data_IF_888553765594
#
_entry.id   IF_888553765594
#
_cell.length_a   1.000
_cell.length_b   1.000
_cell.length_c   1.000
_cell.angle_alpha   90.00
_cell.angle_beta   90.00
_cell.angle_gamma   90.00
#
_symmetry.space_group_name_H-M   'P 1'
#
loop_
_entity.id
_entity.type
_entity.pdbx_description
1 polymer ?
#
# COMPACT_ATOMS: atom_id res chain seq x y z
N UNK A 1 -6.47 8.68 48.82
CA UNK A 1 -7.87 8.73 48.06
C UNK A 1 -8.39 9.60 46.93
N UNK A 2 -8.80 10.93 47.20
CA UNK A 2 -9.42 11.60 46.08
C UNK A 2 -8.64 11.70 44.85
N UNK A 3 -6.97 12.09 44.80
CA UNK A 3 -6.25 12.26 43.90
C UNK A 3 -5.75 10.70 43.41
N UNK A 4 -5.77 9.87 43.83
CA UNK A 4 -5.46 8.58 42.47
C UNK A 4 -6.80 8.13 41.54
N UNK A 5 -8.32 8.50 42.06
CA UNK A 5 -9.34 8.15 41.41
C UNK A 5 -9.43 8.78 40.58
N UNK A 6 -8.88 10.36 40.39
CA UNK A 6 -8.73 11.16 39.19
C UNK A 6 -7.72 10.75 38.73
N UNK A 7 -6.21 10.40 38.52
CA UNK A 7 -5.57 9.51 37.86
C UNK A 7 -6.04 8.14 37.16
N UNK A 8 -6.86 7.59 37.79
CA UNK A 8 -7.14 6.28 36.89
C UNK A 8 -8.10 6.13 36.05
N UNK A 9 -8.60 7.59 35.58
CA UNK A 9 -9.56 7.98 34.82
C UNK A 9 -8.74 8.25 33.37
N UNK A 10 -7.86 9.14 33.41
CA UNK A 10 -6.62 9.90 32.46
C UNK A 10 -6.34 8.70 31.52
N UNK A 11 -6.04 7.88 31.51
CA UNK A 11 -5.08 6.48 30.88
C UNK A 11 -6.16 6.22 29.50
N UNK A 12 -7.61 6.08 29.96
CA UNK A 12 -8.31 5.08 28.87
C UNK A 12 -8.40 5.75 27.44
N UNK A 13 -8.07 6.56 26.76
CA UNK A 13 -8.57 7.58 25.60
C UNK A 13 -7.86 6.75 24.51
N UNK A 14 -7.24 5.48 24.23
CA UNK A 14 -7.08 4.89 22.78
C UNK A 14 -8.06 5.14 22.02
N UNK A 15 -7.81 6.68 21.66
CA UNK A 15 -8.55 6.79 20.49
C UNK A 15 -8.22 5.69 18.82
N UNK A 16 -9.11 4.68 18.87
CA UNK A 16 -8.95 4.03 17.60
C UNK A 16 -9.00 5.33 16.68
N UNK A 17 -7.72 5.43 15.91
CA UNK A 17 -8.21 6.26 14.46
C UNK A 17 -8.86 5.30 13.67
N UNK A 18 -9.34 5.30 13.46
CA UNK A 18 -10.53 4.28 12.10
C UNK A 18 -9.90 5.51 11.13
N UNK A 19 -8.85 4.73 10.09
CA UNK A 19 -8.31 5.26 8.80
C UNK A 19 -9.40 4.60 8.55
N UNK A 20 -9.86 5.80 7.28
CA UNK A 20 -10.63 5.36 5.84
C UNK A 20 -10.25 4.28 5.03
N UNK A 21 -10.63 2.57 5.10
CA UNK A 21 -10.13 1.75 4.50
C UNK A 21 -10.77 1.03 3.83
N UNK A 22 -10.90 1.26 2.22
CA UNK A 22 -10.99 0.45 1.48
C UNK A 22 -10.95 -1.32 1.72
N UNK A 23 -11.86 -1.82 1.29
CA UNK A 23 -11.48 -3.37 1.12
C UNK A 23 -11.65 -3.55 0.11
N UNK A 24 -10.50 -4.43 -0.36
CA UNK A 24 -10.43 -5.28 -1.72
C UNK A 24 -10.08 -6.66 -1.23
N UNK A 25 -11.35 -7.45 -1.37
CA UNK A 25 -11.99 -9.02 -1.96
C UNK A 25 -11.02 -9.82 -2.38
N UNK A 26 -10.15 -10.67 -1.97
CA UNK A 26 -8.82 -11.13 -3.23
C UNK A 26 -9.45 -12.76 -3.55
N UNK A 27 -9.93 -13.44 -4.22
CA UNK A 27 -10.61 -14.31 -4.89
C UNK A 27 -11.97 -14.19 -4.77
N UNK A 28 -12.91 -13.32 -4.65
CA UNK A 28 -13.97 -13.33 -4.86
C UNK A 28 -14.81 -14.14 -5.74
N UNK A 29 -15.13 -15.03 -5.70
CA UNK A 29 -16.02 -16.29 -6.98
C UNK A 29 -15.10 -15.98 -7.83
N UNK A 30 -13.79 -16.26 -8.12
CA UNK A 30 -12.62 -16.98 -9.21
C UNK A 30 -12.10 -15.55 -8.94
N UNK A 31 -11.18 -16.13 -10.26
CA UNK A 31 -10.04 -15.31 -10.71
C UNK A 31 -9.93 -13.73 -10.68
N UNK A 32 -10.05 -12.61 -9.28
CA UNK A 32 -10.93 -11.58 -9.20
C UNK A 32 -10.30 -10.98 -8.42
N UNK A 33 -9.91 -9.87 -8.40
CA UNK A 33 -10.45 -8.69 -7.46
C UNK A 33 -11.06 -7.90 -6.93
N UNK A 34 -12.36 -8.08 -6.09
CA UNK A 34 -12.97 -7.00 -5.77
C UNK A 34 -13.52 -6.07 -4.86
N UNK A 35 -13.36 -4.97 -5.22
CA UNK A 35 -13.75 -4.56 -6.67
C UNK A 35 -12.28 -4.37 -6.95
N UNK A 36 -12.39 -4.56 -8.78
CA UNK A 36 -11.11 -4.68 -9.65
C UNK A 36 -10.79 -3.07 -9.67
N UNK A 37 -11.26 -2.48 -9.98
CA UNK A 37 -11.35 -0.98 -10.17
C UNK A 37 -11.92 0.39 -8.79
N UNK A 38 -10.99 1.29 -8.85
CA UNK A 38 -11.93 2.31 -7.67
C UNK A 38 -11.07 3.61 -7.37
N UNK A 39 -11.94 4.41 -6.12
CA UNK A 39 -10.85 5.51 -6.13
C UNK A 39 -10.45 5.55 -4.61
N UNK A 40 -9.47 6.02 -4.32
CA UNK A 40 -9.16 5.79 -2.63
C UNK A 40 -7.77 7.32 -2.51
N UNK A 41 -8.23 7.67 -1.20
CA UNK A 41 -7.44 8.52 -0.76
C UNK A 41 -5.97 8.30 -0.29
N UNK A 42 -5.19 9.16 -1.01
CA UNK A 42 -3.84 9.18 -0.58
C UNK A 42 -3.79 9.66 1.20
N UNK A 43 -2.83 8.46 1.50
CA UNK A 43 -2.38 8.31 3.43
C UNK A 43 -3.48 7.34 3.86
N UNK A 44 -4.55 6.79 3.14
CA UNK A 44 -5.50 5.74 3.65
C UNK A 44 -5.15 4.44 3.92
N UNK A 45 -5.94 3.78 4.17
CA UNK A 45 -5.30 2.13 4.42
C UNK A 45 -6.27 1.33 3.14
N UNK A 46 -5.65 0.09 2.09
CA UNK A 46 -6.40 -0.72 1.62
C UNK A 46 -6.18 -1.63 1.91
N UNK A 47 -7.50 -2.55 2.91
CA UNK A 47 -7.08 -4.15 2.99
C UNK A 47 -7.30 -5.51 1.99
N UNK A 48 -6.27 -5.60 1.88
CA UNK A 48 -6.84 -7.27 1.53
C UNK A 48 -7.31 -8.32 2.05
N UNK A 49 -8.57 -8.63 1.75
CA UNK A 49 -9.43 -9.46 2.37
C UNK A 49 -9.32 -11.08 1.28
N UNK A 50 -8.52 -12.11 2.25
CA UNK A 50 -8.99 -12.94 1.20
C UNK A 50 -10.40 -13.66 1.30
N UNK A 51 -11.44 -14.10 0.57
CA UNK A 51 -12.73 -14.62 0.63
C UNK A 51 -12.55 -15.94 -0.11
N UNK A 52 -11.75 -16.58 -0.76
CA UNK A 52 -11.93 -17.86 -0.75
C UNK A 52 -10.31 -18.26 -0.33
N UNK A 53 -10.61 -19.87 0.25
CA UNK A 53 -9.07 -20.81 0.20
C UNK A 53 -8.58 -21.62 -1.47
N UNK A 54 -8.70 -20.77 -2.69
CA UNK A 54 -7.99 -20.91 -3.41
C UNK A 54 -6.85 -20.08 -3.73
N UNK A 55 -5.86 -20.58 -4.23
CA UNK A 55 -4.75 -19.59 -4.70
C UNK A 55 -4.46 -18.36 -5.34
N UNK A 56 -4.59 -17.05 -4.03
CA UNK A 56 -4.50 -15.81 -4.70
C UNK A 56 -3.29 -14.98 -4.33
N UNK A 57 -2.70 -14.47 -4.68
CA UNK A 57 -1.78 -13.56 -4.08
C UNK A 57 -2.14 -11.86 -4.40
N UNK A 58 -1.71 -11.06 -3.26
CA UNK A 58 -1.56 -9.93 -4.06
C UNK A 58 -0.32 -8.70 -4.29
N UNK A 59 0.03 -8.40 -5.35
CA UNK A 59 1.56 -8.15 -5.83
C UNK A 59 1.59 -6.72 -6.45
N UNK A 60 1.99 -5.91 -6.10
CA UNK A 60 2.54 -4.73 -6.64
C UNK A 60 3.29 -4.59 -8.06
N UNK A 61 2.99 -3.72 -8.84
CA UNK A 61 3.19 -3.72 -10.16
C UNK A 61 3.28 -2.24 -10.47
N UNK A 62 4.03 -1.49 -11.35
CA UNK A 62 4.24 -0.40 -11.81
C UNK A 62 2.93 -0.22 -12.79
N UNK A 63 2.39 -1.07 -13.41
CA UNK A 63 1.75 -0.12 -14.56
C UNK A 63 0.61 -1.34 -14.56
N UNK A 64 -0.61 -1.27 -15.48
CA UNK A 64 -1.64 -1.93 -15.10
C UNK A 64 -1.44 -3.03 -16.33
N UNK A 65 -0.61 -3.48 -17.59
CA UNK A 65 -0.86 -4.30 -18.62
C UNK A 65 0.24 -4.77 -18.29
N UNK A 66 1.77 -4.96 -17.69
CA UNK A 66 2.58 -6.38 -17.57
C UNK A 66 2.10 -6.91 -16.45
N UNK A 67 2.70 -8.19 -16.49
CA UNK A 67 2.42 -9.09 -15.19
C UNK A 67 3.85 -8.87 -14.41
N UNK A 68 4.34 -8.28 -14.28
CA UNK A 68 5.80 -7.65 -13.84
C UNK A 68 5.73 -6.96 -12.51
N UNK A 69 5.91 -8.15 -11.11
CA UNK A 69 6.38 -6.93 -9.99
C UNK A 69 7.06 -5.97 -9.94
N UNK A 70 7.01 -4.84 -9.74
CA UNK A 70 7.88 -4.13 -9.60
C UNK A 70 9.11 -4.12 -8.79
N UNK A 71 10.23 -3.56 -9.10
CA UNK A 71 11.16 -3.90 -8.42
C UNK A 71 12.08 -2.49 -7.48
N UNK A 72 10.88 -1.30 -7.40
CA UNK A 72 10.98 -0.05 -7.19
C UNK A 72 10.51 0.07 -5.90
N UNK A 73 8.81 -0.38 -6.19
CA UNK A 73 7.55 -0.10 -5.46
C UNK A 73 7.07 -1.24 -4.85
N UNK A 74 7.99 -2.70 -4.30
CA UNK A 74 7.72 -3.38 -3.64
C UNK A 74 6.47 -4.03 -2.61
N UNK A 75 5.45 -4.52 -2.95
CA UNK A 75 4.23 -4.86 -2.21
C UNK A 75 4.08 -6.41 -2.60
N UNK A 76 4.23 -7.66 -0.94
CA UNK A 76 3.65 -8.92 -1.63
C UNK A 76 2.73 -8.92 -0.44
N UNK A 77 1.10 -9.05 -0.58
CA UNK A 77 0.57 -9.78 0.27
C UNK A 77 -0.07 -11.07 0.07
N UNK A 78 0.11 -11.98 1.36
CA UNK A 78 -0.66 -12.83 1.96
C UNK A 78 0.16 -14.38 0.91
N UNK A 79 0.15 -15.57 1.87
CA UNK A 79 0.34 -16.53 0.75
C UNK A 79 -0.95 -16.67 0.23
N UNK A 80 -0.72 -17.89 -1.12
CA UNK A 80 -1.83 -17.56 -1.92
C UNK A 80 -3.34 -18.48 -1.47
N UNK A 81 -2.90 -19.84 -1.05
CA UNK A 81 -4.22 -20.31 -0.39
C UNK A 81 -4.58 -19.96 1.05
N UNK A 82 -5.33 -18.83 1.73
CA UNK A 82 -5.72 -18.69 3.05
C UNK A 82 -6.90 -17.95 3.14
N UNK A 83 -8.03 -18.70 2.88
CA UNK A 83 -9.38 -17.85 3.22
C UNK A 83 -8.91 -17.36 4.61
N UNK A 84 -9.68 -16.16 4.72
CA UNK A 84 -10.08 -15.32 6.08
C UNK A 84 -8.59 -14.18 6.37
N UNK A 85 -7.14 -14.53 5.50
CA UNK A 85 -6.18 -13.61 5.92
C UNK A 85 -6.44 -12.13 5.82
N UNK A 86 -6.20 -11.36 5.75
CA UNK A 86 -6.42 -9.78 5.74
C UNK A 86 -4.37 -9.61 5.92
N UNK A 87 -4.48 -8.57 4.88
CA UNK A 87 -2.90 -7.65 4.62
C UNK A 87 -3.54 -5.92 4.15
N UNK A 88 -2.72 -5.49 5.00
CA UNK A 88 -2.71 -4.15 4.55
C UNK A 88 -1.74 -3.44 4.08
N UNK A 89 -2.51 -2.33 3.11
CA UNK A 89 -1.44 -1.58 2.35
C UNK A 89 -1.74 -0.28 2.57
N UNK A 90 -0.58 0.63 2.89
CA UNK A 90 -1.08 1.94 2.82
C UNK A 90 -0.57 2.84 1.93
N UNK A 91 -1.88 3.65 1.32
CA UNK A 91 -1.29 4.65 -0.03
C UNK A 91 -0.61 5.49 0.36
N UNK A 92 0.40 5.50 -0.64
CA UNK A 92 1.68 6.75 -0.73
C UNK A 92 0.70 8.02 -1.22
N UNK A 93 1.44 9.18 -0.63
CA UNK A 93 0.96 10.74 -1.05
C UNK A 93 1.38 10.79 -2.24
N UNK A 94 2.13 9.95 -2.95
CA UNK A 94 3.21 10.78 -4.06
C UNK A 94 2.63 10.55 -5.67
N UNK A 95 1.81 9.15 -5.70
CA UNK A 95 1.15 8.36 -6.68
C UNK A 95 0.03 9.16 -7.13
N UNK A 96 -0.21 8.82 -8.38
CA UNK A 96 -2.39 9.52 -8.89
C UNK A 96 -2.44 7.82 -8.92
N UNK A 97 -2.04 6.73 -9.31
CA UNK A 97 -2.80 5.35 -9.36
C UNK A 97 -1.62 4.23 -8.45
N UNK A 98 -2.29 3.28 -8.79
CA UNK A 98 -1.75 1.72 -7.81
C UNK A 98 -2.10 0.74 -8.32
N UNK A 99 -1.89 -0.16 -9.19
CA UNK A 99 -1.31 -1.45 -9.47
C UNK A 99 -1.18 -2.56 -9.06
N UNK A 100 -2.24 -3.53 -8.71
CA UNK A 100 -1.96 -4.99 -7.90
C UNK A 100 -2.55 -6.19 -9.11
N UNK A 101 -1.91 -7.14 -9.30
CA UNK A 101 -1.92 -8.18 -9.62
C UNK A 101 -1.90 -9.59 -8.55
N UNK A 102 -2.53 -10.50 -9.15
CA UNK A 102 -2.41 -11.58 -8.61
C UNK A 102 -1.14 -12.68 -8.74
N UNK A 103 0.23 -12.52 -7.81
CA UNK A 103 1.13 -13.28 -8.51
C UNK A 103 1.47 -15.17 -9.04
N UNK A 104 0.40 -15.48 -8.57
CA UNK A 104 0.19 -17.00 -8.94
C UNK A 104 0.37 -17.01 -10.26
N UNK A 105 1.11 -18.06 -11.06
CA UNK A 105 1.69 -18.34 -12.38
C UNK A 105 0.17 -18.33 -13.38
N UNK A 106 -0.01 -17.35 -14.32
CA UNK A 106 -1.03 -17.58 -15.04
C UNK A 106 -2.23 -16.83 -14.68
N UNK A 107 -2.19 -15.96 -13.53
CA UNK A 107 -3.48 -15.52 -12.85
C UNK A 107 -3.65 -14.61 -13.28
N UNK A 108 -2.04 -13.61 -12.77
CA UNK A 108 -2.81 -12.47 -13.99
C UNK A 108 -2.73 -12.32 -15.62
N UNK A 109 -1.91 -12.95 -16.25
CA UNK A 109 -2.47 -13.31 -17.57
C UNK A 109 -4.11 -13.81 -18.12
N UNK A 110 -4.69 -13.77 -17.04
CA UNK A 110 -6.32 -14.62 -17.05
C UNK A 110 -6.94 -13.40 -16.16
N UNK A 111 -6.24 -12.33 -16.58
CA UNK A 111 -7.28 -11.00 -15.71
C UNK A 111 -6.83 -10.99 -14.48
N UNK A 112 -6.44 -11.09 -13.47
CA UNK A 112 -6.31 -10.60 -12.00
C UNK A 112 -5.71 -9.99 -11.52
N UNK A 113 -6.42 -8.49 -12.05
CA UNK A 113 -5.69 -7.52 -12.42
C UNK A 113 -6.02 -6.05 -11.10
N UNK A 114 -6.03 -5.64 -10.42
CA UNK A 114 -6.59 -4.32 -9.63
C UNK A 114 -6.04 -3.01 -10.13
N UNK A 115 -6.93 -2.09 -10.78
CA UNK A 115 -6.31 -0.73 -10.48
C UNK A 115 -7.09 0.80 -9.90
N UNK A 116 -6.23 1.25 -8.71
CA UNK A 116 -6.84 2.45 -8.05
C UNK A 116 -6.49 3.70 -8.50
N UNK A 117 -7.30 4.65 -8.30
CA UNK A 117 -7.05 5.87 -8.39
C UNK A 117 -6.67 6.42 -7.42
N UNK A 118 -5.64 6.81 -7.28
CA UNK A 118 -5.53 8.11 -6.08
C UNK A 118 -5.79 9.09 -5.97
N UNK A 119 -6.31 9.81 -4.81
CA UNK A 119 -7.01 11.13 -4.52
C UNK A 119 -6.00 11.73 -3.53
N UNK A 120 -5.94 13.45 -3.86
CA UNK A 120 -5.45 14.06 -2.98
C UNK A 120 -3.90 13.27 -2.87
N UNK A 121 -3.27 13.05 -3.41
CA UNK A 121 -1.93 12.65 -3.37
C UNK A 121 -1.38 13.72 -4.16
N UNK A 122 -0.04 14.20 -4.10
CA UNK A 122 0.84 14.98 -4.71
C UNK A 122 1.77 13.93 -6.15
N UNK A 123 0.77 13.04 -6.30
CA UNK A 123 1.24 12.26 -7.68
C UNK A 123 0.93 13.14 -9.26
N UNK A 124 2.13 13.08 -9.68
CA UNK A 124 2.46 13.99 -11.28
C UNK A 124 0.94 14.20 -11.77
N UNK A 125 0.55 15.36 -11.27
CA UNK A 125 -0.91 15.90 -12.33
C UNK A 125 -0.35 16.18 -13.79
N UNK A 126 -0.99 15.10 -14.24
CA UNK A 126 -1.30 15.21 -15.89
C UNK A 126 -3.31 15.23 -15.64
N UNK A 127 -3.69 16.39 -14.75
CA UNK A 127 -5.17 16.72 -15.35
C UNK A 127 -5.67 15.98 -16.56
N UNK A 128 -6.35 15.15 -16.43
CA UNK A 128 -7.57 14.45 -17.24
C UNK A 128 -8.33 15.55 -17.18
N UNK A 129 -8.78 16.68 -17.75
CA UNK A 129 -9.41 17.57 -18.24
C UNK A 129 -9.96 16.78 -19.78
N UNK A 130 -11.25 16.07 -19.72
CA UNK A 130 -11.97 16.15 -20.97
C UNK A 130 -12.07 17.45 -21.70
N UNK A 131 -11.33 17.61 -22.84
CA UNK A 131 -11.73 18.91 -23.48
C UNK A 131 -11.09 18.55 -24.80
N UNK A 132 -11.96 18.74 -26.10
CA UNK A 132 -12.01 18.54 -27.34
C UNK A 132 -11.26 19.62 -27.74
N UNK A 133 -9.97 19.65 -28.83
CA UNK A 133 -9.25 20.48 -29.70
C UNK A 133 -7.67 19.93 -30.05
N UNK A 134 -7.62 19.71 -31.07
CA UNK A 134 -6.73 19.55 -32.25
C UNK A 134 -6.83 21.29 -33.26
N UNK A 135 -6.06 21.74 -33.68
CA UNK A 135 -4.76 21.23 -34.14
C UNK A 135 -3.32 22.19 -34.13
N UNK A 136 -2.51 21.54 -34.20
CA UNK A 136 -1.12 22.09 -35.12
C UNK A 136 -0.16 22.48 -34.55
N UNK A 137 1.02 22.13 -34.61
CA UNK A 137 2.40 22.57 -35.33
C UNK A 137 3.49 22.65 -34.77
N UNK A 138 4.35 21.42 -35.57
CA UNK A 138 5.86 21.10 -35.49
C UNK A 138 7.05 22.16 -34.60
N UNK A 139 8.55 22.05 -34.22
CA UNK A 139 9.15 21.06 -35.36
C UNK A 139 10.11 20.99 -34.10
N UNK A 140 11.29 19.84 -34.18
CA UNK A 140 12.83 19.46 -34.21
C UNK A 140 13.08 19.85 -32.93
N UNK A 141 13.98 18.77 -32.41
CA UNK A 141 15.16 17.83 -32.57
C UNK A 141 16.34 18.21 -32.03
N UNK A 142 17.42 17.00 -31.97
CA UNK A 142 18.80 16.70 -31.58
C UNK A 142 19.13 16.31 -30.02
N UNK A 143 19.60 15.35 -30.11
CA UNK A 143 20.53 14.66 -29.00
C UNK A 143 21.84 14.92 -29.07
N UNK A 144 22.85 14.95 -28.46
CA UNK A 144 23.35 13.69 -27.92
C UNK A 144 24.28 14.13 -26.40
N UNK A 145 24.40 12.58 -26.42
CA UNK A 145 25.96 12.18 -25.43
C UNK A 145 25.70 11.80 -24.26
N UNK A 146 26.29 10.48 -23.81
CA UNK A 146 27.08 9.88 -22.71
C UNK A 146 27.31 10.28 -21.52
N UNK A 147 27.11 9.32 -20.69
CA UNK A 147 28.18 9.32 -19.25
C UNK A 147 27.94 8.51 -17.99
N UNK A 148 28.17 7.10 -18.55
CA UNK A 148 28.49 5.66 -18.08
C UNK A 148 29.36 6.24 -16.66
N UNK A 149 28.94 6.30 -15.08
CA UNK A 149 29.32 6.11 -14.24
C UNK A 149 29.43 5.69 -12.47
N UNK A 150 29.95 4.82 -11.94
CA UNK A 150 29.75 3.93 -11.17
C UNK A 150 29.81 4.62 -9.59
N UNK A 151 29.08 4.43 -8.64
CA UNK A 151 29.11 5.73 -7.18
C UNK A 151 28.68 4.38 -6.32
N UNK A 152 29.25 3.63 -5.90
CA UNK A 152 28.97 2.97 -4.10
C UNK A 152 29.70 4.45 -3.36
N UNK A 153 28.27 4.27 -2.60
CA UNK A 153 28.18 5.14 -1.49
C UNK A 153 27.50 4.42 -0.89
N UNK A 154 28.19 3.66 0.16
CA UNK A 154 28.00 3.23 1.31
C UNK A 154 27.65 4.56 2.76
N UNK A 155 26.21 4.48 2.95
CA UNK A 155 25.55 5.17 4.66
C UNK A 155 25.09 4.20 5.03
N UNK A 156 25.91 3.44 5.88
CA UNK A 156 25.31 3.23 7.48
C UNK A 156 24.90 4.58 7.89
N UNK A 157 23.68 4.31 8.90
CA UNK A 157 23.50 5.19 9.62
C UNK A 157 22.37 4.68 10.71
N UNK A 158 22.80 4.05 11.92
CA UNK A 158 23.02 3.93 13.23
C UNK A 158 21.52 4.47 13.87
N UNK A 159 20.45 4.04 13.95
CA UNK A 159 19.35 4.47 14.94
C UNK A 159 18.80 3.06 14.99
N UNK A 160 18.89 2.46 16.21
CA UNK A 160 18.50 3.06 17.00
C UNK A 160 17.39 2.06 18.27
N UNK A 161 18.03 1.06 18.45
CA UNK A 161 17.71 -0.71 19.27
C UNK A 161 17.12 0.36 20.45
N UNK A 162 15.86 0.85 21.30
CA UNK A 162 15.44 1.13 22.47
C UNK A 162 13.90 0.81 22.16
N UNK A 163 13.42 -0.62 22.07
CA UNK A 163 11.88 -1.16 22.53
C UNK A 163 12.50 -2.31 23.04
N UNK A 164 13.13 -2.25 24.68
CA UNK A 164 13.53 -3.41 25.78
C UNK A 164 12.99 -3.02 26.56
N UNK A 165 12.38 -2.30 27.57
CA UNK A 165 12.22 -1.84 28.90
C UNK A 165 11.03 -1.71 29.60
N UNK A 166 10.27 -2.17 28.60
CA UNK A 166 8.44 -2.07 29.43
C UNK A 166 7.91 -3.31 29.81
N UNK A 167 8.36 -4.69 30.23
CA UNK A 167 7.50 -5.95 29.79
C UNK A 167 8.05 -6.43 31.07
N UNK A 168 8.41 -5.87 32.35
CA UNK A 168 8.94 -6.62 33.77
C UNK A 168 8.64 -5.51 34.63
N UNK A 169 7.48 -4.93 34.41
CA UNK A 169 6.99 -4.02 35.80
C UNK A 169 5.44 -4.14 36.50
N UNK A 170 4.79 -5.64 35.24
CA UNK A 170 3.57 -5.29 35.92
C UNK A 170 3.03 -7.22 36.12
N UNK A 171 3.93 -7.44 37.34
CA UNK A 171 4.10 -8.45 38.42
C UNK A 171 4.12 -8.64 39.78
N UNK A 172 4.32 -7.47 39.86
CA UNK A 172 4.57 -6.99 41.70
C UNK A 172 3.78 -6.06 42.20
N UNK A 173 2.62 -6.03 41.77
CA UNK A 173 1.33 -5.39 42.47
C UNK A 173 0.05 -6.10 42.49
N UNK A 174 0.22 -7.51 42.80
CA UNK A 174 -1.37 -7.90 43.15
C UNK A 174 -0.74 -8.62 44.59
N UNK A 175 0.01 -8.21 45.30
CA UNK A 175 -0.01 -8.88 46.86
C UNK A 175 0.92 -7.12 47.53
N UNK A 176 -0.07 -6.23 47.60
CA UNK A 176 0.02 -5.58 48.93
C UNK A 176 -1.01 -4.96 48.83
#
# INVERSE_FOLDING_TARGET
MKRAIALFFAILAIVAVATAQMTINVGDGGLKFNPATGSVPAGSMIMFKWVSANQHSVVRTDDGTTCTPSTVNVYKGGPAAQMGFTSNFTVPNNVDKLWFICGVPGHCEAGMKLVLTVTGGSGGSTNSSSGSGSPTSTSAGSSPTTGSGSGYGSSASTLGATFGTLFTALVASLLL
#
